data_IF_638399520708
#
_entry.id   IF_638399520708
#
_cell.length_a   1.000
_cell.length_b   1.000
_cell.length_c   1.000
_cell.angle_alpha   90.00
_cell.angle_beta   90.00
_cell.angle_gamma   90.00
#
_symmetry.space_group_name_H-M   'P 1'
#
loop_
_entity.id
_entity.type
_entity.pdbx_description
1 polymer ?
#
# COMPACT_ATOMS: atom_id res chain seq x y z
N UNK A 1 4.90 -12.53 3.89
CA UNK A 1 5.16 -11.55 3.77
C UNK A 1 6.15 -11.15 5.19
N UNK A 2 5.60 -11.26 6.50
CA UNK A 2 6.05 -11.23 7.38
C UNK A 2 7.51 -11.59 7.26
N UNK A 3 7.56 -13.22 7.39
CA UNK A 3 8.66 -13.53 7.37
C UNK A 3 10.29 -12.96 6.15
N UNK A 4 9.32 -12.36 5.55
CA UNK A 4 10.45 -11.67 4.50
C UNK A 4 11.05 -10.60 4.91
N UNK A 5 10.29 -9.22 5.49
CA UNK A 5 10.52 -8.31 5.95
C UNK A 5 11.33 -8.85 7.60
N UNK A 6 11.40 -9.89 7.95
CA UNK A 6 12.22 -9.95 9.43
C UNK A 6 13.42 -10.51 8.99
N UNK A 7 14.11 -10.71 7.72
CA UNK A 7 15.15 -11.05 7.60
C UNK A 7 16.53 -9.42 7.29
N UNK A 8 15.49 -8.61 6.72
CA UNK A 8 16.21 -7.25 6.59
C UNK A 8 17.04 -7.07 7.45
N UNK A 9 18.14 -6.65 7.76
CA UNK A 9 18.69 -5.40 8.31
C UNK A 9 17.98 -4.09 8.53
N UNK A 10 17.95 -3.49 10.16
CA UNK A 10 17.66 -2.16 10.57
C UNK A 10 18.20 -1.57 9.25
N UNK A 11 17.15 -0.57 8.81
CA UNK A 11 17.73 0.55 8.20
C UNK A 11 17.47 0.36 6.68
N UNK A 12 17.28 -0.68 6.43
CA UNK A 12 17.13 -1.64 5.34
C UNK A 12 16.64 -0.76 4.28
N UNK A 13 15.18 -0.21 4.43
CA UNK A 13 14.63 0.77 3.67
C UNK A 13 14.80 2.70 3.42
N UNK A 14 15.95 2.63 4.62
CA UNK A 14 16.84 4.34 4.57
C UNK A 14 16.25 4.70 3.25
N UNK A 15 15.41 5.73 2.56
CA UNK A 15 15.92 6.55 1.49
C UNK A 15 15.01 6.02 0.16
N UNK A 16 14.06 5.34 0.58
CA UNK A 16 12.93 4.31 -0.23
C UNK A 16 11.40 4.74 0.47
N UNK A 17 10.73 5.19 -0.64
CA UNK A 17 9.53 5.44 -0.61
C UNK A 17 8.47 4.43 -1.31
N UNK A 18 7.89 3.97 -0.19
CA UNK A 18 6.98 2.62 -0.37
C UNK A 18 5.41 2.94 -0.85
N UNK A 19 4.64 2.99 -1.65
CA UNK A 19 3.15 2.93 -1.77
C UNK A 19 2.44 1.25 -1.01
N UNK A 20 2.33 1.06 0.25
CA UNK A 20 1.21 0.37 0.19
C UNK A 20 0.35 -0.26 -0.51
N UNK A 21 0.14 -1.10 -0.65
CA UNK A 21 -0.89 -2.21 -1.30
C UNK A 21 -1.48 -3.64 -0.76
N UNK A 22 -2.97 -3.46 -0.36
CA UNK A 22 -3.57 -4.97 0.63
C UNK A 22 -4.62 -5.10 -0.29
N UNK A 23 -4.97 -6.69 0.01
CA UNK A 23 -6.74 -6.77 -0.92
C UNK A 23 -7.02 -7.32 0.61
N UNK A 24 -8.19 -7.57 0.65
CA UNK A 24 -9.02 -7.91 2.03
C UNK A 24 -10.81 -8.58 1.54
N UNK A 25 -11.08 -9.17 2.63
CA UNK A 25 -12.55 -9.65 2.18
C UNK A 25 -13.90 -8.39 2.49
N UNK A 26 -13.31 -7.15 3.27
CA UNK A 26 -14.09 -6.51 3.58
C UNK A 26 -13.57 -4.55 3.43
N UNK A 27 -14.11 -3.60 3.30
CA UNK A 27 -13.83 -2.26 4.19
C UNK A 27 -13.17 -2.46 5.45
N UNK A 28 -13.71 -2.79 6.75
CA UNK A 28 -13.52 -3.17 7.58
C UNK A 28 -12.11 -3.55 8.32
N UNK A 29 -11.24 -4.03 7.37
CA UNK A 29 -10.20 -4.79 7.27
C UNK A 29 -8.84 -3.30 6.50
N UNK A 30 -9.77 -2.31 6.09
CA UNK A 30 -8.83 -0.98 5.19
C UNK A 30 -7.72 -0.84 6.19
N UNK A 31 -8.17 -0.46 7.40
CA UNK A 31 -7.06 -0.23 8.45
C UNK A 31 -5.80 -1.17 9.01
N UNK A 32 -5.39 -2.33 8.66
CA UNK A 32 -4.74 -3.40 8.39
C UNK A 32 -3.40 -2.53 7.94
N UNK A 33 -3.04 -1.72 6.82
CA UNK A 33 -2.48 -1.23 6.16
C UNK A 33 -1.71 -0.22 7.14
N UNK A 34 -2.53 0.69 8.10
CA UNK A 34 -2.15 2.26 8.81
C UNK A 34 -1.74 1.62 10.01
N UNK A 35 -2.31 0.20 10.53
CA UNK A 35 -1.86 -0.24 11.95
C UNK A 35 -0.91 -1.76 11.99
N UNK A 36 -0.68 -2.16 10.38
CA UNK A 36 -0.23 -3.30 10.14
C UNK A 36 1.25 -3.29 9.21
N UNK A 37 1.02 -2.85 7.86
CA UNK A 37 1.75 -2.69 7.56
C UNK A 37 2.77 -1.52 7.22
N UNK A 38 1.86 -0.21 7.46
CA UNK A 38 2.58 0.96 7.64
C UNK A 38 3.89 1.26 8.80
N UNK A 39 3.22 0.61 9.80
CA UNK A 39 4.58 0.82 10.93
C UNK A 39 5.37 -0.13 10.90
N UNK A 40 5.32 -1.26 10.77
CA UNK A 40 6.40 -2.35 10.43
C UNK A 40 7.76 -1.83 9.14
N UNK A 41 7.27 -1.02 7.63
CA UNK A 41 7.95 -0.60 7.02
C UNK A 41 8.71 0.58 7.25
N UNK A 42 7.95 1.41 8.00
CA UNK A 42 8.81 1.81 8.73
C UNK A 42 9.95 1.91 9.93
N UNK A 43 9.68 0.98 10.69
CA UNK A 43 10.92 0.35 11.54
C UNK A 43 12.29 -0.04 11.66
N UNK A 44 11.63 -0.24 9.55
CA UNK A 44 12.91 -0.36 8.43
C UNK A 44 13.28 1.17 7.95
N UNK A 45 13.01 2.15 8.16
CA UNK A 45 13.91 3.15 7.65
C UNK A 45 12.77 3.64 6.54
N UNK A 46 11.82 2.91 5.76
CA UNK A 46 11.26 3.48 4.81
C UNK A 46 10.01 4.91 5.16
N UNK A 47 10.37 5.09 4.30
CA UNK A 47 9.09 6.58 4.04
C UNK A 47 7.86 5.79 3.07
N UNK A 48 6.55 6.21 3.55
CA UNK A 48 5.27 5.66 3.26
C UNK A 48 4.62 6.51 2.88
N UNK A 49 3.98 6.31 1.33
CA UNK A 49 3.47 7.55 0.69
C UNK A 49 1.94 6.95 1.49
N UNK A 50 1.16 8.54 1.25
CA UNK A 50 -0.16 9.05 2.07
C UNK A 50 -1.58 8.24 1.79
N UNK A 51 -1.41 7.77 0.29
CA UNK A 51 -2.50 7.45 -0.69
C UNK A 51 -2.18 5.52 -0.94
N UNK A 52 -2.57 5.04 0.11
CA UNK A 52 -2.20 3.77 0.60
C UNK A 52 -3.40 2.89 -0.37
N UNK A 53 -3.54 1.83 -1.08
CA UNK A 53 -4.81 1.14 -1.87
C UNK A 53 -4.85 0.31 -0.68
N UNK A 54 -6.03 -0.30 -0.45
CA UNK A 54 -6.94 -1.33 0.06
C UNK A 54 -8.20 -1.43 -0.82
N UNK A 55 -7.86 -2.57 -1.30
CA UNK A 55 -9.10 -3.31 -2.25
C UNK A 55 -9.57 -4.76 -1.48
N UNK A 56 -11.14 -4.51 -2.51
CA UNK A 56 -12.05 -5.94 -1.55
C UNK A 56 -13.09 -5.52 -2.87
N UNK A 57 -13.91 -6.74 -2.51
CA UNK A 57 -15.22 -7.02 -3.92
C UNK A 57 -15.31 -6.13 -4.52
N UNK A 58 -15.43 -4.82 -3.89
CA UNK A 58 -16.77 -4.05 -4.58
C UNK A 58 -15.48 -2.81 -5.42
N UNK A 59 -14.28 -3.54 -5.61
CA UNK A 59 -13.54 -2.70 -6.37
C UNK A 59 -13.21 -2.84 -8.22
N UNK A 60 -13.75 -4.25 -7.46
CA UNK A 60 -13.69 -5.56 -8.68
C UNK A 60 -15.46 -5.97 -9.57
N UNK A 61 -15.16 -5.92 -10.85
CA UNK A 61 -16.41 -6.18 -11.40
C UNK A 61 -16.59 -7.92 -11.28
N UNK A 62 -17.84 -8.18 -11.87
CA UNK A 62 -17.93 -9.26 -12.32
C UNK A 62 -16.75 -10.75 -13.51
N UNK A 63 -16.06 -9.56 -14.15
CA UNK A 63 -15.40 -9.88 -15.18
C UNK A 63 -13.87 -9.76 -14.73
N UNK A 64 -13.64 -9.57 -13.34
CA UNK A 64 -12.58 -9.14 -13.01
C UNK A 64 -11.50 -7.98 -13.52
N UNK A 65 -12.24 -7.17 -13.71
CA UNK A 65 -11.82 -6.12 -14.87
C UNK A 65 -12.20 -5.02 -13.24
N UNK A 66 -11.04 -3.98 -12.77
CA UNK A 66 -11.23 -2.90 -11.66
C UNK A 66 -12.42 -2.19 -12.31
N UNK A 67 -13.08 -1.86 -11.60
CA UNK A 67 -14.34 -1.08 -11.34
C UNK A 67 -12.95 0.35 -11.24
N UNK A 68 -14.05 1.72 -12.09
CA UNK A 68 -13.65 3.26 -12.26
C UNK A 68 -12.76 3.62 -10.76
N UNK A 69 -13.46 3.65 -9.53
CA UNK A 69 -13.05 3.74 -8.55
C UNK A 69 -11.72 3.49 -8.46
N UNK A 70 -11.52 2.19 -9.05
CA UNK A 70 -10.03 1.30 -8.48
C UNK A 70 -9.00 1.82 -9.25
N UNK A 71 -9.45 1.72 -10.46
CA UNK A 71 -8.43 3.16 -11.51
C UNK A 71 -8.30 4.58 -10.96
N UNK A 72 -9.09 5.17 -10.56
CA UNK A 72 -8.72 6.48 -9.90
C UNK A 72 -8.13 6.54 -8.85
N UNK A 73 -8.50 5.41 -7.93
CA UNK A 73 -7.37 5.40 -6.81
C UNK A 73 -6.14 4.99 -6.85
N UNK A 74 -6.14 4.35 -7.83
CA UNK A 74 -4.51 3.71 -8.66
C UNK A 74 -3.78 5.19 -8.92
N UNK A 75 -3.96 5.28 -10.25
CA UNK A 75 -3.93 6.60 -10.82
C UNK A 75 -3.78 7.78 -9.55
N UNK A 76 -4.53 7.97 -8.87
CA UNK A 76 -4.20 9.05 -7.01
C UNK A 76 -2.95 8.85 -6.55
N UNK A 77 -2.53 7.42 -6.20
CA UNK A 77 -1.37 6.57 -5.34
C UNK A 77 0.01 7.16 -6.52
N UNK A 78 -0.12 6.93 -7.52
CA UNK A 78 0.59 6.61 -8.91
C UNK A 78 1.25 8.51 -8.39
N UNK A 79 0.47 8.90 -8.67
CA UNK A 79 0.75 10.75 -9.14
C UNK A 79 0.85 11.29 -8.03
N UNK A 80 1.05 11.16 -6.62
CA UNK A 80 1.45 11.07 -5.30
C UNK A 80 3.05 10.64 -5.36
N UNK A 81 3.11 9.28 -5.25
CA UNK A 81 4.91 8.81 -5.47
C UNK A 81 5.74 9.69 -6.61
N UNK A 82 4.87 9.71 -7.87
CA UNK A 82 5.66 10.78 -8.67
C UNK A 82 6.14 11.83 -8.48
N UNK A 83 5.06 12.65 -7.88
CA UNK A 83 5.49 13.81 -6.86
C UNK A 83 6.17 14.47 -6.11
N UNK A 84 6.68 13.11 -5.42
CA UNK A 84 7.26 12.67 -4.20
C UNK A 84 8.51 12.17 -4.40
N UNK A 85 9.25 11.93 -5.89
CA UNK A 85 10.46 11.63 -6.34
C UNK A 85 11.21 12.43 -7.43
N UNK A 86 10.06 13.58 -7.72
CA UNK A 86 10.66 14.62 -8.64
C UNK A 86 11.32 15.80 -7.49
#
# INVERSE_FOLDING_TARGET
MKSFFDQLPADSLTGQLLLPIQTGGSAEHSLSIEHGLTPMVRTLGASVSTKSIFSWNEHWNEDRSPTENMKHLVNQSVEEIVSLCS
#
